data_IF_673006209808
#
_entry.id   IF_673006209808
#
_cell.length_a   1.000
_cell.length_b   1.000
_cell.length_c   1.000
_cell.angle_alpha   90.00
_cell.angle_beta   90.00
_cell.angle_gamma   90.00
#
_symmetry.space_group_name_H-M   'P 1'
#
loop_
_entity.id
_entity.type
_entity.pdbx_description
1 polymer ?
#
# COMPACT_ATOMS: atom_id res chain seq x y z
N UNK A 1 -7.50 -15.82 -5.06
CA UNK A 1 -6.26 -16.60 -4.82
C UNK A 1 -5.17 -16.13 -4.37
N UNK A 2 -4.27 -16.44 -3.66
CA UNK A 2 -3.06 -15.67 -3.64
C UNK A 2 -2.07 -16.19 -5.22
N UNK A 3 -1.11 -15.11 -5.15
CA UNK A 3 -0.30 -15.67 -6.66
C UNK A 3 0.77 -16.40 -6.06
N UNK A 4 1.85 -16.85 -6.73
CA UNK A 4 3.03 -17.89 -6.77
C UNK A 4 3.82 -16.62 -5.76
N UNK A 5 4.72 -17.58 -5.35
CA UNK A 5 5.33 -16.97 -4.30
C UNK A 5 6.24 -15.79 -5.12
N UNK A 6 6.88 -16.22 -6.42
CA UNK A 6 7.77 -14.99 -7.01
C UNK A 6 7.53 -13.86 -8.13
N UNK A 7 5.36 -14.25 -7.53
CA UNK A 7 5.03 -12.78 -8.05
C UNK A 7 4.94 -11.87 -7.22
N UNK A 8 5.59 -12.10 -5.75
CA UNK A 8 5.43 -10.70 -5.00
C UNK A 8 6.63 -10.16 -4.86
N UNK A 9 6.81 -8.83 -4.83
CA UNK A 9 7.30 -7.81 -4.70
C UNK A 9 7.55 -7.80 -2.87
N UNK A 10 8.78 -7.47 -2.34
CA UNK A 10 8.70 -6.86 -0.85
C UNK A 10 9.12 -5.16 -1.16
N UNK A 11 8.05 -4.96 0.13
CA UNK A 11 8.69 -3.07 0.51
C UNK A 11 9.25 -3.41 2.03
N UNK A 12 9.87 -2.34 2.24
CA UNK A 12 10.23 -2.39 3.69
C UNK A 12 10.72 -0.89 4.08
N UNK A 13 10.31 -0.66 5.56
CA UNK A 13 10.60 0.16 6.23
C UNK A 13 12.08 0.38 7.24
N UNK A 14 12.27 -0.97 7.27
CA UNK A 14 13.03 -1.56 8.03
C UNK A 14 12.47 -1.71 9.61
N UNK A 15 11.03 -2.33 10.00
CA UNK A 15 11.06 -2.64 11.25
C UNK A 15 9.67 -3.72 10.31
N UNK A 16 8.83 -3.46 9.88
CA UNK A 16 7.98 -4.62 8.65
C UNK A 16 8.72 -4.48 7.30
N UNK A 17 7.68 -5.68 6.59
CA UNK A 17 8.07 -5.48 5.09
C UNK A 17 6.27 -6.43 4.50
N UNK A 18 5.57 -5.67 3.84
CA UNK A 18 3.97 -6.40 2.95
C UNK A 18 4.71 -6.75 1.83
N UNK A 19 3.95 -7.64 1.01
CA UNK A 19 4.35 -8.48 0.02
C UNK A 19 2.75 -8.01 -1.15
N UNK A 20 3.51 -7.38 -1.70
CA UNK A 20 2.83 -6.64 -2.86
C UNK A 20 2.66 -7.67 -4.40
N UNK A 21 1.72 -8.39 -4.56
CA UNK A 21 1.35 -8.88 -5.73
C UNK A 21 1.80 -8.17 -6.77
N UNK A 22 2.04 -9.23 -8.01
CA UNK A 22 1.96 -8.31 -9.30
C UNK A 22 0.87 -8.05 -9.85
N UNK A 23 -0.36 -8.80 -8.74
CA UNK A 23 -1.70 -7.87 -9.19
C UNK A 23 -2.14 -6.84 -8.79
N UNK A 24 -1.45 -6.40 -7.74
CA UNK A 24 -1.70 -4.86 -7.17
C UNK A 24 -2.33 -4.97 -6.11
N UNK A 25 -2.23 -6.19 -5.51
CA UNK A 25 -2.80 -6.64 -4.14
C UNK A 25 -1.82 -7.21 -2.70
N UNK A 26 -1.66 -5.74 -1.95
CA UNK A 26 -1.17 -6.56 -0.63
C UNK A 26 -1.45 -7.50 0.16
N UNK A 27 -1.17 -8.64 0.17
CA UNK A 27 -1.45 -9.81 0.59
C UNK A 27 -1.13 -10.69 2.21
N UNK A 28 0.33 -9.85 2.46
CA UNK A 28 0.39 -9.97 3.62
C UNK A 28 1.09 -8.68 4.17
N UNK A 29 0.76 -8.25 5.75
CA UNK A 29 1.55 -7.08 6.10
C UNK A 29 1.31 -7.24 7.42
N UNK A 30 2.44 -7.10 8.59
CA UNK A 30 2.52 -6.79 9.91
C UNK A 30 2.66 -5.23 10.44
N UNK A 31 1.83 -5.27 11.14
CA UNK A 31 2.26 -3.85 11.36
C UNK A 31 2.18 -3.45 12.94
N UNK A 32 3.20 -2.83 13.66
CA UNK A 32 4.12 -2.10 12.85
C UNK A 32 5.32 -2.88 12.67
N UNK A 33 5.84 -3.73 13.16
CA UNK A 33 6.87 -4.48 12.92
C UNK A 33 6.64 -5.83 12.64
N UNK A 34 7.66 -6.92 12.20
CA UNK A 34 7.54 -7.95 11.59
C UNK A 34 6.80 -9.57 12.32
N UNK A 35 6.88 -9.05 13.95
CA UNK A 35 6.49 -10.02 14.34
C UNK A 35 5.23 -9.38 15.17
N UNK A 36 4.51 -8.45 14.72
CA UNK A 36 3.32 -8.22 15.22
C UNK A 36 1.85 -8.80 14.22
N UNK A 37 0.50 -9.33 15.62
CA UNK A 37 0.07 -9.68 14.28
C UNK A 37 -0.67 -9.42 12.85
N UNK A 38 -0.98 -10.31 12.44
CA UNK A 38 -0.99 -9.66 10.44
C UNK A 38 -2.47 -8.82 10.13
N UNK A 39 -2.55 -7.61 9.83
CA UNK A 39 -3.58 -7.15 9.05
C UNK A 39 -4.37 -7.41 7.71
N UNK A 40 -3.24 -8.06 6.69
CA UNK A 40 -3.45 -8.60 5.54
C UNK A 40 -2.75 -10.31 5.73
N UNK A 41 -3.23 -11.17 5.36
CA UNK A 41 -3.04 -12.58 5.44
C UNK A 41 -3.66 -13.60 4.14
N UNK A 42 -4.32 -12.67 3.40
CA UNK A 42 -4.79 -13.03 2.23
C UNK A 42 -3.72 -14.13 1.57
N UNK A 43 -2.15 -13.98 1.79
CA UNK A 43 -1.09 -14.99 1.12
C UNK A 43 -1.81 -16.47 1.56
N UNK A 44 -1.88 -16.78 2.66
CA UNK A 44 -2.25 -18.07 3.44
C UNK A 44 -3.51 -18.31 3.67
N UNK A 45 -4.33 -17.66 2.58
CA UNK A 45 -5.73 -17.71 2.68
C UNK A 45 -6.90 -17.41 1.69
N UNK A 46 -7.87 -16.41 0.98
CA UNK A 46 -8.28 -15.64 0.92
C UNK A 46 -8.63 -14.73 0.98
N UNK A 47 -8.85 -13.55 0.04
CA UNK A 47 -9.16 -12.17 0.14
C UNK A 47 -10.20 -12.07 1.83
N UNK A 48 -10.76 -12.45 1.95
CA UNK A 48 -11.24 -12.52 3.37
C UNK A 48 -10.54 -12.57 4.39
N UNK A 49 -9.32 -13.20 4.20
CA UNK A 49 -8.41 -13.19 5.56
C UNK A 49 -7.49 -11.80 5.76
N UNK A 50 -7.92 -10.96 4.45
CA UNK A 50 -7.22 -9.40 4.74
C UNK A 50 -6.88 -9.19 3.38
N UNK A 51 -6.65 -8.38 2.74
CA UNK A 51 -5.53 -7.73 1.51
C UNK A 51 -6.53 -5.58 1.53
N UNK A 52 -4.95 -5.16 0.70
CA UNK A 52 -5.25 -4.01 -0.17
C UNK A 52 -4.81 -4.55 -1.63
N UNK A 53 -5.72 -4.53 -2.54
CA UNK A 53 -6.00 -4.44 -3.74
C UNK A 53 -6.25 -2.88 -4.42
N UNK A 54 -5.45 -3.01 -5.41
CA UNK A 54 -5.20 -1.74 -6.25
C UNK A 54 -5.09 -2.01 -7.73
N UNK A 55 -5.96 -2.21 -8.20
CA UNK A 55 -5.19 -2.21 -9.85
C UNK A 55 -6.41 -1.80 -10.86
N UNK A 56 -6.17 -1.49 -12.06
CA UNK A 56 -6.77 -1.19 -13.19
C UNK A 56 -7.60 -2.41 -13.56
N UNK A 57 -8.92 -2.73 -13.73
CA UNK A 57 -9.90 -3.91 -14.43
C UNK A 57 -9.13 -4.03 -15.35
N UNK A 58 -8.99 -5.18 -16.24
CA UNK A 58 -8.50 -5.74 -17.38
C UNK A 58 -6.95 -5.11 -17.58
N UNK A 59 -6.85 -4.50 -16.65
CA UNK A 59 -5.29 -4.23 -16.79
C UNK A 59 -4.32 -5.61 -16.92
N UNK A 60 -2.81 -5.25 -18.18
CA UNK A 60 -1.78 -6.07 -17.62
C UNK A 60 -0.66 -5.11 -17.44
N UNK A 61 -0.06 -5.95 -16.67
CA UNK A 61 1.38 -5.27 -15.93
C UNK A 61 2.35 -5.50 -17.26
N UNK A 62 2.87 -4.17 -17.77
CA UNK A 62 3.91 -4.56 -18.68
C UNK A 62 5.11 -4.41 -18.33
N UNK A 63 5.25 -3.94 -16.81
CA UNK A 63 6.55 -3.68 -16.44
C UNK A 63 6.92 -3.09 -14.82
N UNK A 64 7.15 -4.24 -13.83
CA UNK A 64 7.77 -4.22 -12.79
C UNK A 64 9.15 -4.04 -12.48
N UNK A 65 9.56 -2.96 -11.74
CA UNK A 65 10.81 -2.99 -11.30
C UNK A 65 10.83 -2.27 -9.51
N UNK A 66 11.83 -2.23 -9.27
CA UNK A 66 11.97 -1.44 -7.76
C UNK A 66 12.89 0.21 -8.17
N UNK A 67 12.71 0.99 -8.20
CA UNK A 67 13.60 2.14 -8.41
C UNK A 67 15.16 1.71 -8.05
N UNK A 68 16.03 2.23 -8.83
CA UNK A 68 17.61 1.90 -8.87
C UNK A 68 17.89 2.27 -7.06
N UNK A 69 18.21 1.12 -6.32
CA UNK A 69 18.74 1.23 -5.43
C UNK A 69 18.09 1.84 -4.42
N UNK A 70 16.82 1.26 -4.57
CA UNK A 70 15.86 1.76 -3.58
C UNK A 70 15.40 0.35 -3.60
N UNK A 71 13.85 0.54 -1.74
CA UNK A 71 12.36 -0.35 -1.68
C UNK A 71 11.31 0.39 -2.19
N UNK A 72 11.67 1.27 -2.97
CA UNK A 72 10.35 2.11 -4.03
C UNK A 72 10.31 1.06 -5.32
N UNK A 73 8.76 0.48 -5.10
CA UNK A 73 7.91 -0.29 -6.28
C UNK A 73 6.97 0.21 -7.30
N UNK A 74 7.96 0.18 -8.77
CA UNK A 74 7.09 0.91 -9.60
C UNK A 74 6.49 -0.35 -10.32
N UNK A 75 5.09 -0.34 -10.36
CA UNK A 75 4.50 -1.52 -11.15
C UNK A 75 3.45 -0.68 -12.84
N UNK A 76 3.64 -0.78 -13.87
CA UNK A 76 3.28 -0.25 -15.10
C UNK A 76 2.07 -0.87 -15.69
N UNK A 77 1.01 -0.36 -16.09
CA UNK A 77 -0.27 -1.07 -16.25
C UNK A 77 -0.32 -0.69 -17.72
N UNK A 78 -1.22 -1.72 -18.45
CA UNK A 78 -1.65 -0.98 -19.91
C UNK A 78 -3.22 -1.68 -19.70
N UNK A 79 -3.96 -0.95 -20.42
CA UNK A 79 -5.63 -1.57 -19.99
C UNK A 79 -6.09 -1.11 -21.73
N UNK A 80 -7.01 -1.46 -22.42
CA UNK A 80 -7.99 -0.83 -23.40
C UNK A 80 -7.80 0.65 -23.56
N UNK A 81 -7.62 1.20 -22.63
CA UNK A 81 -8.51 2.79 -22.86
C UNK A 81 -6.94 4.21 -22.00
N UNK A 82 -5.90 3.11 -21.74
CA UNK A 82 -4.21 3.83 -21.55
C UNK A 82 -3.31 3.16 -20.60
N UNK A 83 -2.59 4.25 -20.26
CA UNK A 83 -1.53 3.55 -19.26
C UNK A 83 -1.59 4.46 -17.88
N UNK A 84 -1.00 3.45 -16.78
CA UNK A 84 -0.96 4.01 -15.41
C UNK A 84 0.21 3.23 -14.66
N UNK A 85 1.18 4.19 -13.69
CA UNK A 85 1.88 3.53 -13.10
C UNK A 85 1.76 3.88 -11.38
N UNK A 86 1.80 2.69 -10.77
CA UNK A 86 1.47 2.24 -9.12
C UNK A 86 3.33 2.54 -8.80
N UNK A 87 3.27 3.75 -7.76
CA UNK A 87 4.46 3.68 -7.14
C UNK A 87 3.87 3.48 -5.55
N UNK A 88 4.86 2.59 -5.32
CA UNK A 88 4.29 1.92 -3.71
C UNK A 88 5.79 1.60 -2.86
N UNK A 89 5.32 2.29 -1.53
CA UNK A 89 6.55 2.39 -0.56
C UNK A 89 6.12 2.71 0.70
N UNK A 90 7.56 2.29 1.84
CA UNK A 90 6.93 2.89 3.28
C UNK A 90 7.99 4.00 3.50
N UNK A 91 7.55 5.16 4.18
CA UNK A 91 8.60 6.02 4.50
C UNK A 91 9.44 5.34 5.32
N UNK A 92 10.92 5.74 5.89
CA UNK A 92 11.57 5.28 6.86
C UNK A 92 11.80 7.01 7.56
N UNK A 93 12.88 6.59 8.84
CA UNK A 93 13.04 7.14 9.80
C UNK A 93 12.39 8.42 10.20
N UNK A 94 11.01 8.53 10.22
CA UNK A 94 9.73 9.43 10.61
C UNK A 94 8.89 9.04 11.74
N UNK A 95 8.80 8.14 12.31
CA UNK A 95 8.45 7.19 13.49
C UNK A 95 7.30 6.74 13.25
N UNK A 96 6.49 6.79 12.14
CA UNK A 96 5.57 6.38 11.35
C UNK A 96 5.60 4.65 11.23
N UNK A 97 4.30 4.08 10.90
CA UNK A 97 4.35 2.92 10.48
C UNK A 97 2.97 3.40 9.14
N UNK A 98 3.80 3.73 7.70
CA UNK A 98 3.23 4.30 6.78
C UNK A 98 3.25 3.51 5.68
N UNK A 99 2.40 3.21 4.71
CA UNK A 99 2.62 2.31 3.81
C UNK A 99 1.42 3.59 2.68
N UNK A 100 2.27 3.58 1.56
CA UNK A 100 2.02 4.41 0.69
C UNK A 100 1.90 3.64 -0.93
N UNK A 101 0.59 4.28 -1.46
CA UNK A 101 0.64 4.13 -2.57
C UNK A 101 0.27 5.41 -3.29
N UNK A 102 0.70 5.75 -4.40
CA UNK A 102 0.22 6.58 -5.56
C UNK A 102 0.04 6.10 -6.58
N UNK A 103 -1.20 6.14 -7.69
CA UNK A 103 -1.39 5.68 -8.85
C UNK A 103 -1.49 7.27 -9.77
N UNK A 104 -0.68 7.32 -11.16
CA UNK A 104 -0.48 8.32 -11.63
C UNK A 104 -1.30 7.42 -12.77
N UNK A 105 -2.02 8.20 -13.49
CA UNK A 105 -2.27 7.93 -14.96
C UNK A 105 -1.18 8.68 -16.04
N UNK A 106 -0.49 7.51 -16.87
CA UNK A 106 0.56 7.88 -17.68
C UNK A 106 0.11 8.28 -19.23
N UNK A 107 -0.90 7.99 -19.78
CA UNK A 107 -2.16 8.37 -20.94
C UNK A 107 -2.83 7.70 -20.89
N UNK A 108 -4.06 8.58 -21.87
CA UNK A 108 -5.19 8.00 -21.94
C UNK A 108 -6.38 8.37 -20.65
N UNK A 109 -6.96 7.10 -20.69
CA UNK A 109 -7.72 7.40 -19.24
C UNK A 109 -8.03 5.61 -18.34
N UNK A 110 -7.43 5.75 -17.47
CA UNK A 110 -7.89 4.29 -16.45
C UNK A 110 -8.90 4.71 -15.30
N UNK A 111 -9.43 3.52 -15.60
CA UNK A 111 -9.78 3.15 -13.83
C UNK A 111 -9.10 2.24 -13.01
N UNK A 112 -9.01 2.54 -11.82
CA UNK A 112 -8.42 2.09 -10.56
C UNK A 112 -9.88 1.19 -9.93
N UNK A 113 -9.20 0.21 -9.85
CA UNK A 113 -10.19 -0.38 -9.17
C UNK A 113 -10.18 -0.69 -7.42
N UNK A 114 -10.15 -0.14 -6.44
CA UNK A 114 -9.56 -0.43 -5.14
C UNK A 114 -10.60 -1.38 -4.36
N UNK A 115 -10.03 -2.66 -3.61
CA UNK A 115 -10.65 -3.14 -2.31
C UNK A 115 -9.86 -3.46 -1.15
N UNK A 116 -9.98 -3.11 0.09
CA UNK A 116 -9.63 -3.07 1.33
C UNK A 116 -10.25 -3.99 2.24
N UNK A 117 -9.12 -4.43 2.60
CA UNK A 117 -10.28 -5.69 3.77
C UNK A 117 -8.93 -5.18 4.90
N UNK A 118 -9.46 -4.64 5.75
CA UNK A 118 -8.78 -5.23 7.06
C UNK A 118 -9.30 -6.33 7.54
N UNK A 119 -8.19 -7.26 8.50
CA UNK A 119 -8.28 -8.05 9.04
C UNK A 119 -7.26 -8.46 10.29
N UNK A 120 -6.91 -7.55 11.20
CA UNK A 120 -6.16 -7.64 12.15
C UNK A 120 -6.51 -9.27 13.25
N UNK A 121 -5.14 -9.14 13.69
CA UNK A 121 -4.68 -10.58 14.71
C UNK A 121 -5.18 -11.89 13.43
N UNK A 122 -4.39 -11.94 12.41
CA UNK A 122 -4.00 -13.14 11.27
C UNK A 122 -5.96 -13.57 11.14
N UNK A 123 -6.53 -12.32 10.62
CA UNK A 123 -7.74 -12.20 10.34
C UNK A 123 -8.80 -12.81 11.23
N UNK A 124 -8.57 -12.59 12.69
CA UNK A 124 -9.39 -13.15 13.91
C UNK A 124 -10.42 -12.04 13.97
N UNK A 125 -10.14 -11.38 13.98
CA UNK A 125 -10.35 -9.28 14.21
C UNK A 125 -10.93 -8.82 13.07
N UNK A 126 -12.32 -8.77 13.23
CA UNK A 126 -12.91 -7.56 12.30
C UNK A 126 -13.19 -6.04 13.05
N UNK A 127 -12.20 -5.12 12.75
CA UNK A 127 -12.04 -3.80 12.87
C UNK A 127 -13.50 -3.08 12.68
N UNK A 128 -13.74 -2.31 14.36
CA UNK A 128 -14.77 -1.04 14.03
C UNK A 128 -14.34 -0.60 13.27
N UNK A 129 -14.91 0.02 12.37
CA UNK A 129 -14.52 1.44 11.08
C UNK A 129 -15.61 2.35 11.15
N UNK A 130 -14.87 3.85 11.46
CA UNK A 130 -15.70 4.99 10.65
C UNK A 130 -15.10 6.17 9.93
N UNK A 131 -15.97 6.56 9.38
CA UNK A 131 -15.24 8.10 8.43
C UNK A 131 -14.91 8.78 9.81
N UNK A 132 -13.90 9.37 9.54
CA UNK A 132 -13.20 10.56 9.68
C UNK A 132 -13.72 12.08 9.29
N UNK A 133 -14.25 13.00 9.75
CA UNK A 133 -14.83 14.05 8.96
C UNK A 133 -13.52 15.46 9.79
N UNK A 134 -14.16 16.71 9.38
CA UNK A 134 -12.88 17.81 9.04
C UNK A 134 -11.79 17.98 8.36
N UNK A 135 -10.35 18.37 9.12
CA UNK A 135 -9.03 18.94 8.24
C UNK A 135 -8.44 17.58 7.31
N UNK A 136 -8.08 16.71 8.05
CA UNK A 136 -8.25 15.62 7.74
C UNK A 136 -8.84 14.34 7.69
N UNK A 137 -9.62 14.08 6.72
CA UNK A 137 -10.74 13.33 6.62
C UNK A 137 -10.12 11.53 5.95
N UNK A 138 -10.41 10.57 6.55
CA UNK A 138 -10.06 9.45 5.78
C UNK A 138 -11.26 8.01 6.95
N UNK A 139 -11.03 6.76 6.83
CA UNK A 139 -11.08 5.74 7.33
C UNK A 139 -10.48 5.46 8.64
N UNK A 140 -11.13 5.30 9.89
CA UNK A 140 -10.34 4.84 10.96
C UNK A 140 -10.76 3.56 11.40
N UNK A 141 -9.91 2.81 11.45
CA UNK A 141 -10.40 0.99 12.03
C UNK A 141 -9.62 0.75 12.95
N UNK A 142 -10.52 0.15 14.47
CA UNK A 142 -9.81 -0.25 15.31
C UNK A 142 -10.14 -1.29 15.57
N UNK A 143 -8.94 -2.00 16.15
CA UNK A 143 -9.10 -3.86 16.33
C UNK A 143 -8.45 -3.95 18.03
N UNK A 144 -8.83 -3.85 19.39
CA UNK A 144 -7.73 -3.73 20.19
C UNK A 144 -6.94 -3.10 20.29
N UNK A 145 -5.83 -3.09 20.41
CA UNK A 145 -4.44 -2.39 20.59
C UNK A 145 -3.87 -1.17 19.14
N UNK A 146 -4.64 -1.95 18.10
CA UNK A 146 -4.17 -1.21 17.36
C UNK A 146 -5.03 -0.21 16.28
N UNK A 147 -5.09 0.89 15.88
CA UNK A 147 -5.88 1.48 15.09
C UNK A 147 -5.03 1.76 13.63
N UNK A 148 -5.52 1.21 12.37
CA UNK A 148 -5.27 2.15 11.21
C UNK A 148 -5.89 2.90 10.16
N UNK A 149 -5.44 3.92 9.80
CA UNK A 149 -5.88 4.98 9.49
C UNK A 149 -5.52 5.40 7.67
N UNK A 150 -6.86 5.06 6.79
CA UNK A 150 -7.20 5.06 5.87
C UNK A 150 -7.06 6.54 5.39
N UNK A 151 -6.08 7.60 4.18
CA UNK A 151 -6.09 8.51 4.21
C UNK A 151 -6.24 8.87 2.43
N UNK A 152 -6.91 9.61 1.75
CA UNK A 152 -7.01 9.67 0.23
C UNK A 152 -8.15 9.52 -0.25
N UNK A 153 -8.48 9.66 -1.89
CA UNK A 153 -9.69 9.18 -2.27
C UNK A 153 -10.75 7.98 -1.80
N UNK A 154 -11.82 8.47 -1.55
CA UNK A 154 -12.85 7.81 -0.28
C UNK A 154 -13.71 6.96 -0.96
N UNK A 155 -13.48 5.68 0.06
CA UNK A 155 -13.95 4.14 -0.18
C UNK A 155 -15.35 4.37 0.50
N UNK A 156 -16.43 3.28 -0.18
CA UNK A 156 -17.77 2.89 0.23
C UNK A 156 -17.84 1.52 1.27
N UNK A 157 -18.44 1.67 2.18
CA UNK A 157 -17.84 0.33 3.16
C UNK A 157 -19.29 -0.41 2.40
N UNK A 158 -18.89 -1.94 2.67
CA UNK A 158 -20.14 -2.81 2.28
C UNK A 158 -19.21 -4.13 2.63
N UNK A 159 -20.23 -4.87 3.00
CA UNK A 159 -20.12 -6.08 3.33
C UNK A 159 -18.51 -6.84 3.69
N UNK A 160 -17.83 -5.98 5.27
CA UNK A 160 -16.84 -5.89 5.52
C UNK A 160 -15.87 -5.65 5.02
N UNK A 161 -15.99 -4.96 4.11
CA UNK A 161 -14.53 -4.25 3.14
C UNK A 161 -15.36 -2.96 2.69
N UNK A 162 -14.06 -2.11 2.32
CA UNK A 162 -14.28 -0.83 1.73
C UNK A 162 -13.63 -0.59 0.59
N UNK A 163 -14.80 -0.61 -0.51
CA UNK A 163 -14.45 -0.41 -2.30
C UNK A 163 -14.58 0.74 -3.14
N UNK A 164 -13.53 1.14 -3.77
CA UNK A 164 -13.63 2.11 -4.89
C UNK A 164 -13.27 2.04 -5.91
N UNK A 165 -13.74 3.08 -6.75
CA UNK A 165 -13.41 3.16 -8.12
C UNK A 165 -13.06 3.95 -9.31
N UNK A 166 -12.22 4.52 -9.34
CA UNK A 166 -11.56 5.91 -9.44
C UNK A 166 -11.35 5.69 -10.69
N UNK A 167 -11.57 7.19 -12.02
CA UNK A 167 -11.19 7.53 -13.03
C UNK A 167 -9.83 8.61 -13.02
N UNK A 168 -8.73 8.22 -13.15
CA UNK A 168 -7.98 8.90 -13.61
C UNK A 168 -7.34 9.32 -15.64
N UNK A 169 -7.33 10.85 -15.61
CA UNK A 169 -7.29 11.39 -16.75
C UNK A 169 -5.28 10.92 -17.02
N UNK A 170 -4.83 11.05 -18.14
CA UNK A 170 -3.18 11.56 -18.33
C UNK A 170 -2.75 12.81 -17.54
N UNK A 171 -1.98 12.68 -16.72
CA UNK A 171 -1.10 13.60 -16.20
C UNK A 171 -2.10 13.28 -13.99
N UNK A 172 -2.79 13.06 -14.58
CA UNK A 172 -3.63 12.65 -13.06
C UNK A 172 -2.47 11.99 -12.18
N UNK A 173 -3.00 12.34 -10.65
CA UNK A 173 -2.40 11.37 -9.52
C UNK A 173 -3.27 11.54 -8.67
N UNK A 174 -3.43 10.13 -8.11
CA UNK A 174 -4.17 10.15 -6.90
C UNK A 174 -3.43 9.12 -5.88
N UNK A 175 -3.39 9.35 -4.51
CA UNK A 175 -2.88 8.78 -3.05
C UNK A 175 -3.91 8.17 -2.38
N UNK A 176 -2.97 6.89 -1.88
CA UNK A 176 -3.52 6.46 -0.40
C UNK A 176 -2.44 6.21 0.52
N UNK A 177 -2.36 6.63 1.68
CA UNK A 177 -1.66 6.23 2.73
C UNK A 177 -2.40 5.53 3.87
N UNK A 178 -2.22 4.29 4.72
CA UNK A 178 -2.41 3.59 5.44
C UNK A 178 -1.53 3.59 6.43
N UNK A 179 -1.86 4.14 7.68
CA UNK A 179 -0.91 4.68 8.96
C UNK A 179 -1.29 3.61 9.73
N UNK A 180 -0.66 3.07 10.77
CA UNK A 180 -0.70 1.87 11.59
C UNK A 180 -0.48 3.46 12.77
N UNK A 181 -1.66 3.00 14.19
CA UNK A 181 -1.06 3.32 15.38
C UNK A 181 -1.62 2.77 16.45
N UNK A 182 -1.06 3.02 17.73
CA UNK A 182 -1.74 2.72 18.44
C UNK A 182 -3.07 3.18 19.08
N UNK A 183 -4.20 2.39 19.36
CA UNK A 183 -5.81 3.10 19.42
C UNK A 183 -5.73 3.80 20.42
N UNK A 184 -5.00 4.26 21.36
CA UNK A 184 -4.92 4.76 22.26
C UNK A 184 -4.37 6.44 22.21
N UNK A 185 -3.51 6.36 21.06
CA UNK A 185 -2.63 7.52 20.60
C UNK A 185 -3.13 8.62 19.94
N UNK A 186 -2.65 9.61 19.77
CA UNK A 186 -3.22 10.54 18.61
C UNK A 186 -2.67 10.16 17.13
N UNK A 187 -3.80 10.33 16.42
CA UNK A 187 -3.36 10.00 15.10
C UNK A 187 -2.60 10.91 14.64
N UNK A 188 -1.57 11.00 13.97
CA UNK A 188 -0.46 12.24 13.38
C UNK A 188 -1.06 12.88 12.16
N UNK A 189 -0.93 13.82 11.55
CA UNK A 189 -1.02 14.40 10.95
C UNK A 189 -1.12 13.91 9.26
N UNK A 190 -2.09 13.92 8.40
CA UNK A 190 -1.54 13.20 6.93
C UNK A 190 0.13 13.56 6.29
N UNK A 191 0.55 12.40 6.01
CA UNK A 191 2.16 12.44 5.21
C UNK A 191 1.70 13.54 4.21
N UNK A 192 2.92 13.99 3.66
CA UNK A 192 3.22 14.61 2.35
C UNK A 192 3.70 13.60 1.91
N UNK A 193 3.21 12.86 0.57
CA UNK A 193 3.64 11.94 -0.19
C UNK A 193 4.93 12.09 -0.76
N UNK A 194 4.99 13.45 -1.32
CA UNK A 194 5.71 14.27 -2.04
C UNK A 194 7.43 14.01 -1.63
N UNK A 195 6.98 14.42 -0.61
CA UNK A 195 8.31 14.79 0.55
C UNK A 195 8.83 13.16 1.29
N UNK A 196 8.04 12.28 1.26
CA UNK A 196 8.37 11.05 2.19
C UNK A 196 8.94 10.07 1.18
N UNK A 197 8.42 10.21 -0.29
CA UNK A 197 8.93 9.64 -1.74
C UNK A 197 10.23 9.66 -1.66
N UNK A 198 10.40 11.68 -1.33
CA UNK A 198 12.08 12.27 -1.98
C UNK A 198 12.87 11.81 -0.51
N UNK A 199 12.45 11.54 0.80
CA UNK A 199 13.29 10.97 1.69
C UNK A 199 13.54 9.73 1.56
N UNK A 200 12.62 9.34 1.03
CA UNK A 200 12.78 7.29 1.14
C UNK A 200 13.83 6.74 0.23
N UNK A 201 13.77 7.40 -0.88
CA UNK A 201 14.87 7.36 -2.21
C UNK A 201 16.33 7.75 -1.57
N UNK A 202 16.13 8.61 -0.94
CA UNK A 202 17.05 9.45 -0.60
C UNK A 202 18.38 8.18 0.79
N UNK A 203 17.50 7.84 1.37
CA UNK A 203 17.62 6.75 2.55
C UNK A 203 18.21 5.72 1.88
N UNK A 204 17.40 4.61 0.97
CA UNK A 204 17.54 3.91 0.38
C UNK A 204 18.82 3.74 -0.26
N UNK A 205 19.10 5.09 -1.15
CA UNK A 205 20.38 4.93 -2.40
C UNK A 205 21.65 5.52 -1.30
N UNK A 206 21.53 6.10 -0.49
CA UNK A 206 22.58 6.57 0.12
C UNK A 206 23.42 5.24 1.18
N UNK A 207 22.30 4.02 1.59
CA UNK A 207 22.30 2.95 2.31
C UNK A 207 23.02 1.88 1.21
N UNK A 208 22.30 1.74 -0.10
CA UNK A 208 22.89 1.14 -1.28
C UNK A 208 23.97 1.47 -1.94
N UNK A 209 24.16 2.74 -1.44
CA UNK A 209 25.72 2.85 -1.82
C UNK A 209 27.05 2.59 -1.16
N UNK A 210 26.75 2.12 0.06
CA UNK A 210 27.53 1.69 0.93
C UNK A 210 28.25 0.10 0.55
N UNK A 211 27.24 -0.77 -0.15
CA UNK A 211 27.29 -1.92 -0.67
C UNK A 211 28.09 -2.46 -1.92
N UNK A 212 28.83 -2.96 -1.69
CA UNK A 212 29.97 -3.21 -3.12
C UNK A 212 29.44 -5.09 -3.49
N UNK A 213 28.98 -5.05 -4.31
CA UNK A 213 28.49 -6.47 -4.30
C UNK A 213 29.52 -6.90 -5.55
N UNK A 214 30.20 -8.30 -5.56
CA UNK A 214 30.81 -8.51 -7.03
C UNK A 214 30.39 -10.26 -6.93
N UNK A 215 29.47 -10.22 -8.30
CA UNK A 215 28.84 -11.70 -8.12
C UNK A 215 27.79 -11.49 -9.49
N UNK A 216 27.33 -12.56 -9.98
CA UNK A 216 26.09 -13.00 -10.79
C UNK A 216 24.91 -13.01 -9.71
N UNK A 217 24.37 -11.91 -10.22
CA UNK A 217 22.37 -11.94 -9.79
C UNK A 217 21.52 -12.87 -10.74
#
# INVERSE_FOLDING_TARGET
>A
MSAPIGDYALLADLHTGPLVSRQGSIDWLCLPRFDSAAVFSAILGTEEHGRWLMAPPEGTVTDQHYEPGTFVLRTQWRTPTGEAEVIEFMPIADHRADLVRQVRCLSGTVRIEHDLRLRPEHATALPWVRRTEGENPGLRAIAGPDAYVLRGPMLTAGDHRHTGSFDLTEGQTQEWVLTWVPSHAEVPDPLDVTEALTRTRSYWQDWSKQIDVVGRW
#
